data_IF_574705781751
#
_entry.id   IF_574705781751
#
_cell.length_a   1.000
_cell.length_b   1.000
_cell.length_c   1.000
_cell.angle_alpha   90.00
_cell.angle_beta   90.00
_cell.angle_gamma   90.00
#
_symmetry.space_group_name_H-M   'P 1'
#
loop_
_entity.id
_entity.type
_entity.pdbx_description
1 polymer ?
#
# COMPACT_ATOMS: atom_id res chain seq x y z
N UNK A 1 -7.94 -28.64 22.83
CA UNK A 1 -7.54 -27.62 21.48
C UNK A 1 -6.63 -26.36 22.22
N UNK A 2 -5.87 -25.88 21.77
CA UNK A 2 -4.98 -25.06 22.77
C UNK A 2 -5.69 -23.57 22.37
N UNK A 3 -6.47 -23.14 23.39
CA UNK A 3 -6.79 -21.45 22.89
C UNK A 3 -5.56 -20.59 22.43
N UNK A 4 -5.28 -20.71 20.74
CA UNK A 4 -4.88 -19.54 20.73
C UNK A 4 -4.55 -17.74 21.23
N UNK A 5 -3.72 -17.35 21.05
CA UNK A 5 -3.42 -15.86 21.52
C UNK A 5 -4.08 -14.91 20.82
N UNK A 6 -4.99 -13.66 21.56
CA UNK A 6 -6.10 -13.23 20.81
C UNK A 6 -5.74 -12.11 19.10
N UNK A 7 -4.28 -11.93 19.32
CA UNK A 7 -3.74 -11.46 18.23
C UNK A 7 -3.61 -12.59 17.34
N UNK A 8 -3.44 -13.56 17.30
CA UNK A 8 -2.99 -14.51 16.34
C UNK A 8 -4.38 -14.76 16.12
N UNK A 9 -5.75 -15.00 16.73
CA UNK A 9 -6.61 -15.29 16.07
C UNK A 9 -7.31 -13.77 14.86
N UNK A 10 -7.05 -12.86 15.07
CA UNK A 10 -6.96 -11.47 14.75
C UNK A 10 -6.62 -11.51 12.81
N UNK A 11 -5.21 -11.96 13.06
CA UNK A 11 -4.37 -12.21 11.83
C UNK A 11 -5.22 -12.96 11.17
N UNK A 12 -5.42 -14.23 11.72
CA UNK A 12 -5.76 -15.90 10.63
C UNK A 12 -7.53 -14.81 9.95
N UNK A 13 -8.39 -14.12 10.46
CA UNK A 13 -9.60 -13.54 9.80
C UNK A 13 -8.92 -12.72 9.06
N UNK A 14 -8.14 -11.79 9.37
CA UNK A 14 -7.80 -10.83 7.86
C UNK A 14 -6.97 -11.67 6.90
N UNK A 15 -6.61 -12.50 7.28
CA UNK A 15 -5.99 -13.15 5.97
C UNK A 15 -7.10 -13.99 5.76
N UNK A 16 -7.82 -14.81 6.35
CA UNK A 16 -9.11 -15.13 5.00
C UNK A 16 -10.09 -14.35 5.18
N UNK A 17 -10.24 -12.76 5.16
CA UNK A 17 -11.24 -11.95 4.58
C UNK A 17 -10.66 -11.46 3.09
N UNK A 18 -9.16 -11.63 3.56
CA UNK A 18 -8.35 -11.03 1.97
C UNK A 18 -8.49 -11.85 0.67
N UNK A 19 -8.52 -13.39 1.50
CA UNK A 19 -8.64 -14.17 0.40
C UNK A 19 -10.26 -14.23 -0.01
N UNK A 20 -11.05 -14.21 0.48
CA UNK A 20 -12.84 -13.99 0.21
C UNK A 20 -12.79 -12.92 -0.68
N UNK A 21 -12.67 -11.51 -0.27
CA UNK A 21 -12.38 -10.79 -0.82
C UNK A 21 -12.22 -10.69 -2.33
N UNK A 22 -10.64 -11.43 -2.24
CA UNK A 22 -10.00 -11.24 -4.36
C UNK A 22 -10.79 -12.56 -4.54
N UNK A 23 -11.34 -13.48 -4.05
CA UNK A 23 -12.33 -14.39 -4.65
C UNK A 23 -13.80 -14.12 -5.15
N UNK A 24 -14.06 -13.31 -4.44
CA UNK A 24 -15.82 -13.52 -4.48
C UNK A 24 -16.08 -11.62 -4.09
N UNK A 25 -15.62 -10.46 -4.38
CA UNK A 25 -15.68 -9.49 -4.03
C UNK A 25 -16.41 -8.56 -2.54
N UNK A 26 -16.34 -7.77 -2.35
CA UNK A 26 -16.69 -7.36 -0.66
C UNK A 26 -17.57 -8.21 -0.39
N UNK A 27 -18.69 -7.86 -1.12
CA UNK A 27 -20.22 -8.43 -1.07
C UNK A 27 -19.94 -10.06 -0.95
N UNK A 28 -18.87 -10.44 -1.33
CA UNK A 28 -18.79 -11.77 -1.18
C UNK A 28 -18.37 -12.26 0.77
N UNK A 29 -17.77 -11.21 0.97
CA UNK A 29 -16.75 -11.43 2.40
C UNK A 29 -17.71 -11.24 3.40
N UNK A 30 -18.60 -12.32 3.64
CA UNK A 30 -19.24 -12.51 4.81
C UNK A 30 -18.55 -12.67 6.17
N UNK A 31 -19.07 -12.22 7.58
CA UNK A 31 -18.61 -12.60 8.75
C UNK A 31 -18.53 -14.34 8.93
N UNK A 32 -19.37 -15.28 8.66
CA UNK A 32 -20.01 -16.15 8.22
C UNK A 32 -18.89 -17.23 7.51
N UNK A 33 -18.76 -16.88 6.06
CA UNK A 33 -17.71 -17.10 5.28
C UNK A 33 -15.95 -16.91 5.43
N UNK A 34 -15.94 -15.77 6.38
CA UNK A 34 -14.51 -15.21 6.77
C UNK A 34 -14.07 -16.43 7.51
N UNK A 35 -15.15 -16.72 8.71
CA UNK A 35 -14.97 -17.87 10.19
C UNK A 35 -15.05 -19.09 9.60
N UNK A 36 -15.42 -19.13 8.91
CA UNK A 36 -15.42 -20.50 8.19
C UNK A 36 -13.91 -20.79 7.29
N UNK A 37 -13.56 -19.74 6.85
CA UNK A 37 -11.97 -19.84 5.79
C UNK A 37 -10.90 -20.18 7.22
N UNK A 38 -11.48 -18.91 7.85
CA UNK A 38 -10.18 -19.06 8.98
C UNK A 38 -10.43 -20.38 10.09
N UNK A 39 -10.88 -20.98 10.01
CA UNK A 39 -11.38 -22.00 10.59
C UNK A 39 -11.36 -22.33 12.08
N UNK A 40 -12.53 -20.83 12.50
CA UNK A 40 -12.51 -20.03 14.00
C UNK A 40 -14.21 -19.75 13.86
N UNK A 41 -14.59 -19.85 15.39
CA UNK A 41 -15.67 -19.46 15.79
C UNK A 41 -15.84 -18.07 15.31
N UNK A 42 -17.71 -18.12 15.04
CA UNK A 42 -18.29 -17.26 14.83
C UNK A 42 -18.07 -15.74 15.78
N UNK A 43 -18.66 -16.22 16.67
CA UNK A 43 -18.42 -15.60 17.90
C UNK A 43 -17.11 -14.92 18.27
N UNK A 44 -16.05 -15.76 17.87
CA UNK A 44 -14.50 -15.25 18.08
C UNK A 44 -14.52 -13.64 17.23
N UNK A 45 -14.63 -13.99 16.23
CA UNK A 45 -14.74 -13.17 15.09
C UNK A 45 -15.47 -11.92 15.07
N UNK A 46 -16.78 -12.20 15.90
CA UNK A 46 -17.77 -10.52 16.67
C UNK A 46 -16.50 -10.44 17.79
N UNK A 47 -15.75 -11.11 18.29
CA UNK A 47 -15.47 -10.55 19.35
C UNK A 47 -13.73 -9.63 19.24
N UNK A 48 -13.26 -9.73 17.95
CA UNK A 48 -12.39 -9.47 17.63
C UNK A 48 -12.78 -8.19 16.63
N UNK A 49 -13.73 -8.16 15.85
CA UNK A 49 -14.32 -7.21 14.86
C UNK A 49 -15.70 -6.75 15.28
N UNK A 50 -16.12 -5.82 15.73
CA UNK A 50 -17.47 -5.06 16.28
C UNK A 50 -18.33 -4.93 15.01
N UNK A 51 -17.56 -4.44 13.81
CA UNK A 51 -18.41 -3.94 12.51
C UNK A 51 -17.52 -4.46 11.79
N UNK A 52 -18.00 -4.86 10.17
CA UNK A 52 -17.45 -4.95 9.35
C UNK A 52 -16.24 -3.74 8.68
N UNK A 53 -16.83 -2.67 8.92
CA UNK A 53 -16.15 -1.74 8.37
C UNK A 53 -14.57 -1.56 9.34
N UNK A 54 -14.78 -2.33 10.69
CA UNK A 54 -13.34 -2.37 11.20
C UNK A 54 -12.44 -3.36 11.12
N UNK A 55 -13.11 -4.81 10.34
CA UNK A 55 -12.68 -5.36 9.64
C UNK A 55 -11.85 -4.83 8.49
N UNK A 56 -12.42 -4.03 7.43
CA UNK A 56 -11.87 -3.81 6.57
C UNK A 56 -10.89 -2.92 6.79
N UNK A 57 -10.64 -1.75 7.73
CA UNK A 57 -9.70 -0.86 7.86
C UNK A 57 -8.84 -2.14 8.84
N UNK A 58 -8.91 -2.94 9.68
CA UNK A 58 -7.66 -3.87 10.13
C UNK A 58 -6.89 -4.67 8.41
N UNK A 59 -7.43 -4.82 7.70
CA UNK A 59 -7.12 -5.52 6.16
C UNK A 59 -6.41 -4.05 5.77
N UNK A 60 -6.67 -3.00 5.59
CA UNK A 60 -5.77 -1.96 5.08
C UNK A 60 -4.63 -1.53 5.91
N UNK A 61 -4.82 -1.75 7.56
CA UNK A 61 -3.44 -2.01 7.92
C UNK A 61 -2.59 -2.81 8.11
N UNK A 62 -3.33 -3.96 7.81
CA UNK A 62 -2.11 -5.30 7.80
C UNK A 62 -1.77 -5.47 5.89
N UNK A 63 -2.24 -4.74 5.23
CA UNK A 63 -1.41 -4.64 3.58
C UNK A 63 -0.39 -3.88 3.89
N UNK A 64 -0.55 -2.73 4.57
CA UNK A 64 0.61 -1.91 4.48
C UNK A 64 1.69 -2.35 5.47
N UNK A 65 1.46 -2.89 6.54
CA UNK A 65 2.38 -3.48 7.48
C UNK A 65 3.14 -4.51 7.05
N UNK A 66 2.82 -5.74 6.12
CA UNK A 66 2.79 -6.60 4.93
C UNK A 66 4.26 -5.53 4.00
N UNK A 67 3.80 -4.83 2.93
CA UNK A 67 4.41 -4.31 2.59
C UNK A 67 5.97 -3.61 3.54
N UNK A 68 5.58 -2.95 4.57
CA UNK A 68 7.10 -2.85 5.39
C UNK A 68 8.03 -3.55 6.03
N UNK A 69 7.06 -5.25 5.88
CA UNK A 69 8.08 -6.58 6.09
C UNK A 69 8.34 -6.74 5.17
N UNK A 70 7.98 -6.45 3.99
CA UNK A 70 8.35 -7.46 2.75
C UNK A 70 9.95 -6.60 2.21
N UNK A 71 9.93 -5.15 3.40
CA UNK A 71 11.26 -4.72 3.35
C UNK A 71 11.18 -3.38 2.10
N UNK A 72 9.99 -2.77 1.93
CA UNK A 72 9.58 -1.06 1.64
C UNK A 72 11.11 -0.23 2.52
N UNK A 73 11.90 0.24 1.74
CA UNK A 73 12.58 1.03 1.95
C UNK A 73 13.42 1.72 1.20
N UNK A 74 13.55 2.74 1.91
CA UNK A 74 14.60 3.70 1.57
C UNK A 74 15.75 4.20 2.14
N UNK A 75 16.88 4.33 1.24
CA UNK A 75 18.34 4.50 1.88
C UNK A 75 18.24 5.96 2.29
N UNK A 76 18.70 6.25 3.79
CA UNK A 76 18.81 7.27 4.18
C UNK A 76 19.61 8.34 3.51
N UNK A 77 19.19 9.40 2.86
CA UNK A 77 19.82 10.43 2.30
C UNK A 77 20.32 10.04 0.79
N UNK A 78 19.75 8.96 -0.22
CA UNK A 78 19.73 8.90 -1.21
C UNK A 78 19.57 9.60 -2.12
N UNK A 79 18.52 10.57 -1.71
CA UNK A 79 18.51 11.99 -2.78
C UNK A 79 16.72 11.41 -2.68
N UNK A 80 15.87 12.58 -2.93
CA UNK A 80 14.60 12.76 -2.99
C UNK A 80 13.84 11.67 -4.34
N UNK A 81 14.53 11.90 -5.42
CA UNK A 81 14.13 11.35 -7.12
C UNK A 81 14.26 9.25 -6.65
N UNK A 82 15.53 9.50 -6.53
CA UNK A 82 16.40 8.38 -6.02
C UNK A 82 15.12 7.26 -5.23
N UNK A 83 14.57 8.11 -3.86
CA UNK A 83 13.42 7.45 -3.13
C UNK A 83 12.32 6.90 -3.96
N UNK A 84 11.84 8.01 -4.98
CA UNK A 84 10.64 7.88 -5.23
C UNK A 84 10.86 6.55 -6.30
N UNK A 85 11.81 6.84 -7.14
CA UNK A 85 11.74 6.09 -8.34
C UNK A 85 12.17 4.29 -7.51
N UNK A 86 12.90 4.15 -6.22
CA UNK A 86 13.18 3.17 -5.71
C UNK A 86 12.21 2.66 -5.10
N UNK A 87 11.13 3.27 -4.73
CA UNK A 87 9.65 2.51 -3.91
C UNK A 87 8.88 3.19 -5.39
N UNK A 88 8.68 2.99 -6.38
CA UNK A 88 8.04 2.69 -7.35
C UNK A 88 8.25 1.47 -7.67
N UNK A 89 9.41 1.04 -8.20
CA UNK A 89 9.70 -0.26 -8.22
C UNK A 89 9.50 -1.52 -7.47
N UNK A 90 9.63 -0.94 -6.12
CA UNK A 90 9.23 -1.38 -5.08
C UNK A 90 7.74 -2.33 -5.25
N UNK A 91 7.15 -1.22 -4.93
CA UNK A 91 5.78 -1.18 -5.18
C UNK A 91 5.43 -2.16 -6.24
N UNK A 92 5.78 -1.78 -7.53
CA UNK A 92 5.12 -2.57 -8.94
C UNK A 92 5.71 -4.31 -8.44
N UNK A 93 6.69 -4.43 -7.80
CA UNK A 93 7.32 -5.82 -7.67
C UNK A 93 6.44 -6.60 -6.23
N UNK A 94 5.87 -5.71 -5.03
CA UNK A 94 4.99 -6.39 -4.66
C UNK A 94 3.56 -6.56 -4.63
N UNK A 95 3.27 -6.13 -5.96
CA UNK A 95 1.97 -6.12 -6.41
C UNK A 95 1.88 -7.53 -7.13
N UNK A 96 3.39 -7.81 -8.08
CA UNK A 96 3.34 -8.85 -8.64
C UNK A 96 3.39 -10.25 -7.98
N UNK A 97 4.39 -10.07 -6.67
CA UNK A 97 4.64 -11.30 -6.04
C UNK A 97 3.11 -11.34 -5.37
N UNK A 98 2.72 -10.83 -4.84
CA UNK A 98 0.78 -10.87 -4.13
C UNK A 98 -0.06 -10.38 -4.62
N UNK A 99 -0.49 -11.32 -5.40
CA UNK A 99 -1.65 -10.88 -6.25
C UNK A 99 -3.03 -11.15 -6.13
N UNK A 100 -3.23 -11.64 -4.45
CA UNK A 100 -3.99 -11.53 -3.84
C UNK A 100 -4.49 -10.56 -3.29
N UNK A 101 -3.50 -10.38 -2.30
CA UNK A 101 -3.38 -8.86 -1.77
C UNK A 101 -3.79 -7.65 -2.89
N UNK A 102 -3.16 -7.64 -4.15
CA UNK A 102 -3.52 -6.91 -5.13
C UNK A 102 -4.40 -6.58 -5.67
N UNK A 103 -5.38 -7.96 -5.52
CA UNK A 103 -7.25 -8.26 -6.07
C UNK A 103 -8.07 -7.90 -5.03
N UNK A 104 -7.30 -8.05 -3.88
CA UNK A 104 -8.36 -7.15 -2.59
C UNK A 104 -8.32 -5.90 -2.01
N UNK A 105 -7.23 -5.78 -2.36
CA UNK A 105 -7.03 -4.08 -2.39
C UNK A 105 -7.62 -2.91 -3.02
N UNK A 106 -7.72 -3.92 -4.46
CA UNK A 106 -8.51 -2.98 -5.75
C UNK A 106 -10.35 -3.27 -5.41
N UNK A 107 -10.70 -4.67 -4.91
CA UNK A 107 -11.76 -4.41 -4.48
C UNK A 107 -12.05 -3.53 -3.15
N UNK A 108 -11.69 -3.27 -2.70
CA UNK A 108 -11.71 -2.86 -1.15
C UNK A 108 -11.75 -1.11 -1.56
N UNK A 109 -10.73 -0.72 -2.49
CA UNK A 109 -10.55 0.69 -2.78
C UNK A 109 -11.85 1.19 -3.29
N UNK A 110 -12.58 0.17 -4.33
CA UNK A 110 -13.82 1.02 -4.82
C UNK A 110 -15.39 0.04 -4.12
N UNK A 111 -15.13 -0.27 -3.10
CA UNK A 111 -15.66 -0.42 -2.13
C UNK A 111 -15.75 0.58 -0.65
N UNK A 112 -14.39 1.19 -0.68
CA UNK A 112 -14.38 2.27 0.26
C UNK A 112 -15.07 3.44 -0.85
N UNK A 113 -14.76 3.98 -1.81
CA UNK A 113 -14.82 4.97 -2.91
C UNK A 113 -16.28 5.57 -2.52
N UNK A 114 -17.40 3.94 -2.36
CA UNK A 114 -19.30 4.16 -2.11
C UNK A 114 -19.87 3.91 -0.84
N UNK A 115 -18.54 3.96 0.05
CA UNK A 115 -19.09 4.62 1.76
C UNK A 115 -18.63 5.96 2.09
N UNK A 116 -19.43 6.27 2.45
CA UNK A 116 -19.27 7.63 3.36
C UNK A 116 -18.15 8.51 3.14
N UNK A 117 -17.98 9.63 2.87
CA UNK A 117 -16.70 10.25 2.13
C UNK A 117 -15.13 10.11 2.93
N UNK A 118 -15.42 10.24 4.53
CA UNK A 118 -14.51 10.15 5.50
C UNK A 118 -13.42 9.25 5.83
N UNK A 119 -14.30 7.89 5.16
CA UNK A 119 -13.62 6.81 5.38
C UNK A 119 -12.58 6.46 4.36
N UNK A 120 -13.05 6.72 3.08
CA UNK A 120 -11.92 7.10 1.83
C UNK A 120 -10.77 7.83 2.15
N UNK A 121 -10.98 9.11 2.58
CA UNK A 121 -10.23 10.17 3.31
C UNK A 121 -9.06 9.55 3.77
N UNK A 122 -9.32 8.92 5.44
CA UNK A 122 -9.18 8.14 6.31
C UNK A 122 -8.24 7.05 5.83
N UNK A 123 -8.74 5.89 4.87
CA UNK A 123 -7.58 5.07 4.30
C UNK A 123 -7.07 5.72 3.29
N UNK A 124 -7.36 6.70 2.42
CA UNK A 124 -6.43 7.11 1.52
C UNK A 124 -4.88 7.69 2.36
N UNK A 125 -5.61 8.55 3.04
CA UNK A 125 -4.42 9.21 4.02
C UNK A 125 -3.33 8.80 4.59
N UNK A 126 -3.75 7.60 5.18
CA UNK A 126 -3.00 6.63 5.75
C UNK A 126 -1.60 6.34 5.23
N UNK A 127 -2.16 5.98 3.71
CA UNK A 127 -1.17 5.24 2.55
C UNK A 127 0.21 6.43 2.42
N UNK A 128 -0.82 7.89 1.94
CA UNK A 128 -0.15 8.96 1.65
C UNK A 128 0.52 9.05 3.02
N UNK A 129 0.70 9.20 4.03
CA UNK A 129 1.38 9.76 5.40
C UNK A 129 2.71 8.48 5.45
N UNK A 130 2.54 7.17 4.84
CA UNK A 130 3.38 6.37 5.05
C UNK A 130 4.27 6.37 3.51
N UNK A 131 3.94 6.84 2.73
CA UNK A 131 5.08 6.99 1.31
C UNK A 131 5.57 8.63 1.64
N UNK A 132 5.06 9.19 1.86
CA UNK A 132 5.71 10.61 2.65
C UNK A 132 6.89 10.10 3.55
N UNK A 133 6.51 9.56 4.75
CA UNK A 133 7.72 9.00 5.82
C UNK A 133 8.81 8.73 5.38
N UNK A 134 8.61 7.33 3.80
CA UNK A 134 9.53 6.69 3.42
C UNK A 134 10.13 7.50 2.78
N UNK A 135 9.73 8.38 1.83
CA UNK A 135 10.78 9.22 0.81
C UNK A 135 11.19 10.48 1.83
N UNK A 136 11.38 10.74 2.98
CA UNK A 136 11.17 12.06 3.68
C UNK A 136 12.86 11.33 4.52
N UNK A 137 12.82 10.38 4.46
CA UNK A 137 14.33 9.52 4.54
C UNK A 137 15.14 9.42 4.01
N UNK A 138 14.88 9.58 2.74
CA UNK A 138 15.94 9.63 1.72
C UNK A 138 16.41 11.19 1.43
N UNK A 139 15.67 12.37 1.86
CA UNK A 139 15.66 13.74 1.63
C UNK A 139 17.81 13.72 1.88
N UNK A 140 17.74 14.69 1.14
CA UNK A 140 19.20 14.93 0.80
C UNK A 140 19.06 16.84 1.21
N UNK A 141 20.11 17.49 2.12
CA UNK A 141 20.38 19.01 2.15
C UNK A 141 19.75 19.71 0.89
N UNK A 142 19.89 19.69 -0.32
CA UNK A 142 19.75 20.45 -1.32
C UNK A 142 18.54 19.67 -2.13
N UNK A 143 17.73 19.10 -1.46
CA UNK A 143 16.82 18.62 -2.13
C UNK A 143 14.71 19.36 -1.84
N UNK A 144 14.43 19.71 -2.55
CA UNK A 144 13.05 20.43 -2.51
C UNK A 144 12.30 19.47 -1.58
N UNK A 145 12.08 19.52 -0.09
CA UNK A 145 11.26 19.04 0.40
C UNK A 145 9.87 19.25 0.36
N UNK A 146 9.40 20.32 -0.39
CA UNK A 146 7.49 20.37 -0.51
C UNK A 146 7.76 19.60 -1.73
N UNK A 147 8.55 18.67 -2.43
CA UNK A 147 8.04 17.59 -3.33
C UNK A 147 7.33 16.21 -3.06
N UNK A 148 8.19 16.36 -1.09
CA UNK A 148 7.88 14.71 -0.88
C UNK A 148 6.12 14.47 -1.13
N UNK A 149 5.08 15.38 -0.76
CA UNK A 149 3.88 15.30 -1.00
C UNK A 149 3.72 15.15 -1.98
N UNK A 150 4.09 15.80 -3.05
CA UNK A 150 3.28 15.77 -4.41
C UNK A 150 4.19 14.06 -5.30
N UNK A 151 5.15 13.68 -4.82
CA UNK A 151 6.02 12.67 -5.11
C UNK A 151 5.00 11.88 -4.63
N UNK A 152 4.54 11.65 -3.34
CA UNK A 152 3.61 10.33 -2.62
C UNK A 152 2.81 10.51 -3.47
N UNK A 153 1.99 11.68 -3.43
CA UNK A 153 0.56 11.70 -4.22
C UNK A 153 0.43 10.65 -5.83
N UNK A 154 1.65 10.89 -6.54
CA UNK A 154 2.56 10.60 -7.91
C UNK A 154 2.73 8.93 -7.57
N UNK A 155 3.29 8.41 -6.82
CA UNK A 155 3.40 7.08 -6.75
C UNK A 155 2.13 6.50 -6.37
N UNK A 156 1.36 6.74 -5.28
CA UNK A 156 -0.03 6.38 -4.88
C UNK A 156 -0.51 6.24 -6.37
N UNK A 157 -1.22 7.41 -7.29
CA UNK A 157 -1.50 7.15 -8.42
C UNK A 157 -0.85 6.28 -9.33
N UNK A 158 0.04 6.37 -9.68
CA UNK A 158 0.62 5.35 -10.39
C UNK A 158 0.50 3.82 -10.04
N UNK A 159 0.60 3.57 -8.78
CA UNK A 159 0.17 2.52 -8.26
C UNK A 159 -0.86 1.46 -8.52
N UNK A 160 -2.28 2.74 -7.90
CA UNK A 160 -3.66 2.55 -8.65
C UNK A 160 -3.55 2.37 -9.92
N UNK A 161 -2.96 2.80 -10.74
CA UNK A 161 -3.18 2.42 -12.48
C UNK A 161 -2.37 0.84 -12.79
N UNK A 162 -1.41 0.53 -12.20
CA UNK A 162 -0.94 -0.55 -12.46
C UNK A 162 -1.14 -1.44 -12.27
N UNK A 163 -1.96 -1.75 -10.98
CA UNK A 163 -2.75 -2.53 -10.55
C UNK A 163 -3.69 -3.43 -11.40
N UNK A 164 -4.24 -2.38 -11.79
CA UNK A 164 -5.51 -3.21 -12.73
C UNK A 164 -4.96 -3.57 -14.34
N UNK A 165 -3.94 -2.79 -14.62
CA UNK A 165 -2.96 -3.49 -15.73
C UNK A 165 -2.23 -4.83 -15.67
N UNK A 166 -1.56 -4.90 -14.11
CA UNK A 166 -1.05 -6.59 -14.36
C UNK A 166 -1.92 -6.90 -14.09
N UNK A 167 -2.94 -7.07 -13.45
CA UNK A 167 -4.56 -8.19 -13.03
C UNK A 167 -4.53 -8.52 -14.06
N UNK A 168 -4.79 -7.71 -15.34
CA UNK A 168 -5.48 -8.14 -16.48
C UNK A 168 -4.45 -8.56 -17.46
N UNK A 169 -3.62 -8.28 -17.40
CA UNK A 169 -2.86 -8.99 -18.83
C UNK A 169 -1.34 -9.57 -17.86
N UNK A 170 -0.79 -9.34 -16.87
CA UNK A 170 -0.14 -10.63 -16.09
C UNK A 170 1.38 -10.16 -16.86
N UNK A 171 1.80 -9.35 -17.80
CA UNK A 171 3.08 -8.89 -18.18
C UNK A 171 4.05 -8.42 -17.83
N UNK A 172 5.40 -9.02 -17.65
CA UNK A 172 6.11 -8.37 -16.59
C UNK A 172 7.04 -7.88 -17.54
N UNK A 173 7.12 -7.94 -18.30
CA UNK A 173 8.33 -6.96 -19.65
C UNK A 173 7.70 -5.58 -19.81
N UNK A 174 6.05 -6.37 -19.82
CA UNK A 174 5.50 -4.19 -20.22
C UNK A 174 5.33 -3.64 -18.76
N UNK A 175 5.34 -4.27 -17.64
CA UNK A 175 4.99 -3.24 -16.23
C UNK A 175 6.40 -3.09 -15.83
N UNK A 176 7.56 -3.86 -15.98
CA UNK A 176 8.83 -3.09 -15.52
C UNK A 176 9.15 -2.16 -16.32
N UNK A 177 9.12 -2.19 -18.03
CA UNK A 177 9.42 -1.06 -18.53
C UNK A 177 8.76 0.14 -18.20
N UNK A 178 7.69 0.02 -18.03
CA UNK A 178 6.59 1.14 -18.08
C UNK A 178 6.76 1.76 -16.44
N UNK A 179 7.21 1.06 -15.38
CA UNK A 179 7.56 1.60 -13.95
C UNK A 179 9.13 2.29 -14.36
N UNK A 180 9.87 1.57 -15.28
CA UNK A 180 11.35 2.50 -15.31
C UNK A 180 11.01 4.15 -15.91
N UNK A 181 10.74 3.71 -17.02
CA UNK A 181 10.28 5.07 -17.75
C UNK A 181 9.71 6.07 -16.42
N UNK A 182 8.39 5.78 -15.60
CA UNK A 182 8.09 6.55 -14.71
C UNK A 182 8.82 6.89 -13.46
N UNK A 183 9.99 5.84 -13.30
CA UNK A 183 10.53 5.96 -12.08
C UNK A 183 11.87 7.06 -12.43
N UNK A 184 12.52 6.81 -13.36
CA UNK A 184 13.67 8.04 -14.21
C UNK A 184 12.97 9.20 -14.80
N UNK A 185 11.10 9.59 -15.18
CA UNK A 185 10.89 10.86 -15.20
C UNK A 185 10.73 11.40 -13.18
N UNK A 186 10.33 10.42 -12.30
CA UNK A 186 10.74 11.53 -10.64
C UNK A 186 11.57 11.72 -10.39
N UNK A 187 12.68 10.51 -10.91
CA UNK A 187 14.45 11.18 -10.87
C UNK A 187 14.41 12.60 -10.99
N UNK A 188 14.27 12.45 -12.80
CA UNK A 188 14.70 14.10 -13.20
C UNK A 188 14.12 15.25 -12.94
N UNK A 189 12.96 15.06 -12.36
CA UNK A 189 11.90 15.81 -12.38
C UNK A 189 12.44 16.64 -10.54
N UNK A 190 12.32 15.64 -9.62
CA UNK A 190 13.13 16.20 -8.23
C UNK A 190 14.68 16.62 -8.49
N UNK A 191 15.72 16.20 -9.57
CA UNK A 191 17.04 16.75 -9.91
C UNK A 191 16.66 18.21 -9.98
N UNK A 192 15.62 18.38 -10.89
CA UNK A 192 15.87 19.57 -11.73
C UNK A 192 15.06 20.83 -10.79
N UNK A 193 14.73 20.24 -9.44
CA UNK A 193 13.93 20.72 -8.20
C UNK A 193 15.19 20.80 -7.27
N UNK A 194 16.16 20.73 -7.30
CA UNK A 194 17.22 21.03 -6.30
C UNK A 194 17.46 21.78 -5.71
N UNK A 195 17.64 22.31 -4.53
CA UNK A 195 18.02 24.21 -4.14
C UNK A 195 19.39 23.81 -4.21
N UNK A 196 19.68 24.52 -4.94
CA UNK A 196 21.13 25.24 -5.13
C UNK A 196 21.88 25.75 -3.30
N UNK A 197 22.88 25.07 -3.57
CA UNK A 197 23.83 25.31 -2.37
C UNK A 197 24.09 26.36 -2.18
N UNK A 198 23.91 27.31 -1.23
CA UNK A 198 24.75 28.33 -1.38
C UNK A 198 26.66 28.22 -0.64
N UNK A 199 27.03 28.64 -1.94
CA UNK A 199 28.68 28.34 -2.22
C UNK A 199 28.65 29.17 -0.62
N UNK A 200 29.56 28.53 -0.02
CA UNK A 200 30.19 28.99 1.41
C UNK A 200 31.34 29.60 0.92
N UNK A 201 31.01 30.97 0.95
CA UNK A 201 32.40 31.82 0.46
C UNK A 201 33.00 32.25 1.64
N UNK A 202 33.91 31.28 0.99
CA UNK A 202 35.06 31.76 1.93
C UNK A 202 36.01 32.91 2.50
#
# INVERSE_FOLDING_TARGET
>A
MARLPAGQRRDDYITAAVQIIAERGVHGATTRRIAERAQAPLASLHYCFHTKEELFLAIYDDMAASQMRDGFHVREGSGLGRAAAGLLRQIAAWFATEDVYAQAQLELFFWVLRQDSDLGKQVYQVHLDRLEGLLRQGLRPDDDAKLVEVLARALASVADGLVPQWLTFKDPVMRDTTVDVIAESLERLADAHRIPQATAAG
#
